data_IF_733239498456
#
_entry.id   IF_733239498456
#
_cell.length_a   1.000
_cell.length_b   1.000
_cell.length_c   1.000
_cell.angle_alpha   90.00
_cell.angle_beta   90.00
_cell.angle_gamma   90.00
#
_symmetry.space_group_name_H-M   'P 1'
#
loop_
_entity.id
_entity.type
_entity.pdbx_description
1 polymer ?
#
# COMPACT_ATOMS: atom_id res chain seq x y z
N UNK A 1 21.31 -26.08 -18.64
CA UNK A 1 20.83 -25.74 -17.19
C UNK A 1 19.43 -25.12 -17.63
N UNK A 2 18.14 -25.53 -17.39
CA UNK A 2 17.15 -24.83 -17.45
C UNK A 2 17.22 -23.29 -16.90
N UNK A 3 16.28 -22.50 -17.24
CA UNK A 3 16.22 -21.28 -16.59
C UNK A 3 15.21 -21.03 -15.58
N UNK A 4 16.03 -20.54 -14.48
CA UNK A 4 14.69 -20.24 -12.91
C UNK A 4 13.72 -19.33 -13.61
N UNK A 5 14.09 -18.11 -14.44
CA UNK A 5 12.46 -17.87 -15.22
C UNK A 5 11.24 -18.67 -16.04
N UNK A 6 12.22 -19.75 -16.58
CA UNK A 6 11.36 -21.00 -17.44
C UNK A 6 10.40 -21.66 -16.23
N UNK A 7 11.14 -22.54 -15.24
CA UNK A 7 10.39 -22.91 -14.24
C UNK A 7 9.34 -22.39 -13.26
N UNK A 8 9.60 -21.35 -12.44
CA UNK A 8 8.88 -19.98 -12.35
C UNK A 8 7.42 -19.57 -12.67
N UNK A 9 7.75 -19.56 -14.13
CA UNK A 9 6.64 -19.58 -15.01
C UNK A 9 5.77 -20.36 -15.28
N UNK A 10 6.57 -21.89 -15.67
CA UNK A 10 5.76 -22.57 -15.87
C UNK A 10 5.43 -23.19 -14.71
N UNK A 11 5.17 -23.20 -12.97
CA UNK A 11 4.71 -23.82 -12.25
C UNK A 11 4.05 -23.05 -11.89
N UNK A 12 4.38 -21.95 -12.19
CA UNK A 12 2.91 -20.76 -11.58
C UNK A 12 1.53 -20.37 -12.44
N UNK A 13 2.45 -20.63 -13.84
CA UNK A 13 1.17 -20.39 -15.04
C UNK A 13 1.53 -18.62 -15.54
N UNK A 14 3.03 -18.33 -15.05
CA UNK A 14 3.29 -16.44 -15.01
C UNK A 14 3.61 -16.17 -16.54
N UNK A 15 3.61 -14.74 -16.61
CA UNK A 15 3.83 -14.06 -17.92
C UNK A 15 5.01 -13.20 -16.82
N UNK A 16 6.03 -13.42 -16.97
CA UNK A 16 7.12 -13.05 -16.48
C UNK A 16 7.27 -11.53 -17.39
N UNK A 17 7.73 -10.37 -16.91
CA UNK A 17 8.27 -8.84 -17.39
C UNK A 17 9.49 -9.23 -17.83
N UNK A 18 10.42 -8.48 -18.46
CA UNK A 18 12.09 -8.96 -19.12
C UNK A 18 12.84 -8.69 -17.76
N UNK A 19 12.55 -7.64 -16.67
CA UNK A 19 12.71 -7.26 -15.75
C UNK A 19 13.15 -8.07 -14.87
N UNK A 20 12.01 -9.06 -14.41
CA UNK A 20 11.64 -9.93 -13.57
C UNK A 20 12.72 -11.52 -14.24
N UNK A 21 12.53 -11.68 -15.34
CA UNK A 21 13.03 -12.76 -16.08
C UNK A 21 15.03 -12.70 -16.30
N UNK A 22 14.95 -11.26 -16.20
CA UNK A 22 16.81 -11.04 -15.82
C UNK A 22 16.89 -11.18 -14.08
N UNK A 23 16.05 -10.72 -13.44
CA UNK A 23 16.33 -10.71 -12.26
C UNK A 23 16.70 -12.41 -11.22
N UNK A 24 15.85 -13.61 -12.43
CA UNK A 24 15.55 -14.58 -11.64
C UNK A 24 16.82 -15.28 -12.51
N UNK A 25 17.38 -14.90 -13.82
CA UNK A 25 18.46 -15.77 -14.83
C UNK A 25 19.66 -15.15 -14.83
N UNK A 26 20.09 -14.06 -14.78
CA UNK A 26 21.46 -13.32 -14.18
C UNK A 26 22.02 -13.52 -12.98
N UNK A 27 21.20 -13.83 -11.86
CA UNK A 27 21.92 -14.38 -10.28
C UNK A 27 21.86 -13.19 -9.82
N UNK A 28 21.21 -12.38 -9.88
CA UNK A 28 21.41 -10.92 -9.10
C UNK A 28 20.37 -11.27 -7.90
N UNK A 29 19.53 -12.19 -8.26
CA UNK A 29 18.70 -12.77 -6.86
C UNK A 29 19.32 -14.03 -5.99
N UNK A 30 21.00 -14.02 -6.09
CA UNK A 30 21.45 -14.32 -5.00
C UNK A 30 22.76 -13.07 -4.58
N UNK A 31 22.41 -12.36 -4.85
CA UNK A 31 22.97 -10.93 -4.33
C UNK A 31 22.35 -10.70 -3.24
N UNK A 32 22.69 -9.45 -2.46
CA UNK A 32 22.37 -9.40 -1.08
C UNK A 32 22.39 -7.92 -1.52
N UNK A 33 21.18 -7.12 -1.16
CA UNK A 33 20.86 -5.49 -1.44
C UNK A 33 21.33 -4.65 -0.33
N UNK A 34 21.84 -3.02 0.05
CA UNK A 34 22.00 -2.37 0.63
C UNK A 34 21.06 -1.24 0.97
N UNK A 35 19.57 -1.43 0.48
CA UNK A 35 18.60 -0.83 0.88
C UNK A 35 17.97 -1.24 1.93
N UNK A 36 16.34 -0.83 2.08
CA UNK A 36 15.46 -2.02 2.64
C UNK A 36 15.36 -3.24 2.66
N UNK A 37 15.15 -3.34 0.84
CA UNK A 37 14.66 -4.32 0.35
C UNK A 37 15.76 -4.85 -0.09
N UNK A 38 16.48 -5.64 0.84
CA UNK A 38 18.32 -6.21 0.86
C UNK A 38 18.38 -7.86 0.75
N UNK A 39 17.16 -8.84 1.04
CA UNK A 39 17.24 -10.08 0.69
C UNK A 39 16.66 -10.69 0.18
N UNK A 40 16.68 -10.69 -1.27
CA UNK A 40 16.24 -11.54 -2.23
C UNK A 40 15.60 -12.65 -2.12
N UNK A 41 14.23 -13.13 -2.33
CA UNK A 41 14.08 -14.90 -2.67
C UNK A 41 14.37 -15.61 -3.62
N UNK A 42 15.37 -16.99 -3.37
CA UNK A 42 15.67 -17.57 -4.25
C UNK A 42 14.88 -18.12 -4.54
N UNK A 43 15.34 -18.17 -6.11
CA UNK A 43 14.17 -19.25 -7.16
C UNK A 43 13.80 -20.60 -6.51
N UNK A 44 14.58 -21.14 -6.31
CA UNK A 44 14.33 -23.00 -5.54
C UNK A 44 12.91 -22.39 -4.33
N UNK A 45 13.01 -21.21 -3.47
CA UNK A 45 12.43 -21.03 -2.45
C UNK A 45 10.68 -20.22 -2.86
N UNK A 46 10.71 -20.21 -4.06
CA UNK A 46 9.56 -19.67 -4.74
C UNK A 46 9.01 -21.26 -5.42
N UNK A 47 9.62 -22.23 -5.98
CA UNK A 47 9.29 -23.26 -6.35
C UNK A 47 8.58 -24.35 -4.99
N UNK A 48 8.82 -24.17 -4.05
CA UNK A 48 9.21 -24.74 -2.69
C UNK A 48 8.86 -23.78 -1.40
N UNK A 49 7.53 -22.90 -1.54
CA UNK A 49 8.06 -22.32 -0.40
C UNK A 49 7.43 -22.55 1.30
N UNK A 50 9.02 -22.37 1.93
CA UNK A 50 8.73 -22.39 3.28
C UNK A 50 7.79 -21.83 3.94
N UNK A 51 7.64 -22.53 5.62
CA UNK A 51 6.55 -21.56 5.97
C UNK A 51 7.19 -20.26 6.55
N UNK A 52 6.77 -18.95 6.39
CA UNK A 52 7.05 -17.86 6.76
C UNK A 52 7.73 -17.38 5.58
N UNK A 53 7.73 -17.44 3.93
CA UNK A 53 7.85 -16.71 3.18
C UNK A 53 6.47 -16.06 2.59
N UNK A 54 5.34 -17.28 2.47
CA UNK A 54 3.97 -16.32 2.03
C UNK A 54 3.06 -16.78 3.48
N UNK A 55 2.21 -15.55 4.04
CA UNK A 55 1.54 -15.60 5.28
C UNK A 55 0.23 -15.30 4.84
N UNK A 56 -0.14 -16.85 4.69
CA UNK A 56 -1.33 -16.92 4.14
C UNK A 56 -2.53 -16.05 5.24
N UNK A 57 -3.67 -16.02 4.87
CA UNK A 57 -4.89 -14.93 5.39
C UNK A 57 -3.95 -13.36 5.74
N UNK A 58 -3.03 -13.11 5.88
CA UNK A 58 -2.45 -11.84 6.36
C UNK A 58 -2.00 -11.15 4.49
N UNK A 59 -1.30 -11.70 4.00
CA UNK A 59 -0.73 -11.54 2.55
C UNK A 59 -1.95 -11.65 1.85
N UNK A 60 -2.41 -10.62 0.86
CA UNK A 60 -3.20 -11.02 -0.57
C UNK A 60 -2.85 -12.58 -1.22
N UNK A 61 -3.94 -12.98 -1.64
CA UNK A 61 -3.51 -14.41 -2.23
C UNK A 61 -3.81 -14.06 -3.80
N UNK A 62 -2.98 -12.58 -4.19
CA UNK A 62 -3.00 -12.45 -5.73
C UNK A 62 -1.15 -12.11 -5.77
N UNK A 63 -0.64 -12.19 -4.40
CA UNK A 63 0.81 -12.04 -4.63
C UNK A 63 2.08 -12.54 -3.96
N UNK A 64 2.99 -12.54 -4.91
CA UNK A 64 4.51 -13.32 -4.72
C UNK A 64 5.30 -12.67 -4.32
N UNK A 65 5.66 -12.94 -2.96
CA UNK A 65 7.04 -12.36 -2.87
C UNK A 65 8.66 -12.45 -3.27
N UNK A 66 9.16 -11.27 -3.56
CA UNK A 66 10.44 -11.31 -4.42
C UNK A 66 11.76 -10.85 -3.65
N UNK A 67 11.33 -9.65 -2.78
CA UNK A 67 12.85 -9.45 -2.21
C UNK A 67 12.01 -8.68 -0.80
N UNK A 68 12.60 -9.22 0.38
CA UNK A 68 12.26 -9.17 1.82
C UNK A 68 13.76 -7.93 2.15
N UNK A 69 13.19 -7.63 3.34
CA UNK A 69 13.75 -6.79 4.51
C UNK A 69 14.22 -7.82 5.68
N UNK A 70 14.15 -8.57 5.89
CA UNK A 70 14.22 -9.31 7.26
C UNK A 70 13.68 -9.26 8.30
N UNK A 71 12.81 -8.55 8.27
CA UNK A 71 11.84 -7.73 9.62
C UNK A 71 10.52 -8.24 8.94
N UNK A 72 10.14 -9.28 7.88
CA UNK A 72 8.86 -9.33 7.79
C UNK A 72 7.94 -9.03 6.33
N UNK A 73 8.52 -8.17 5.63
CA UNK A 73 8.08 -6.92 4.60
C UNK A 73 8.76 -7.58 3.45
N UNK A 74 7.99 -7.31 2.25
CA UNK A 74 8.16 -8.06 0.92
C UNK A 74 8.03 -7.11 0.18
N UNK A 75 8.52 -6.38 -1.13
CA UNK A 75 8.42 -6.59 -2.43
C UNK A 75 7.90 -7.68 -2.76
N UNK A 76 6.88 -7.50 -3.27
CA UNK A 76 5.45 -8.76 -3.87
C UNK A 76 5.28 -7.98 -5.76
N UNK A 77 5.20 -9.48 -5.97
CA UNK A 77 4.41 -9.09 -7.53
C UNK A 77 2.98 -9.20 -6.93
N UNK A 78 2.31 -8.36 -7.93
CA UNK A 78 0.84 -8.72 -8.27
C UNK A 78 0.35 -9.29 -9.10
N UNK A 79 -0.57 -10.36 -9.13
CA UNK A 79 -0.57 -10.82 -10.45
C UNK A 79 -1.89 -11.00 -10.72
N UNK A 80 -2.24 -10.49 -11.99
CA UNK A 80 -3.58 -9.68 -12.87
C UNK A 80 -4.12 -11.03 -13.31
N UNK A 81 -5.24 -11.25 -13.77
CA UNK A 81 -6.42 -12.44 -13.90
C UNK A 81 -6.31 -13.16 -15.43
N UNK A 82 -4.96 -12.68 -16.02
CA UNK A 82 -4.44 -12.85 -17.29
C UNK A 82 -2.98 -13.82 -16.80
N UNK A 83 -2.88 -13.80 -15.40
CA UNK A 83 -1.23 -14.67 -15.83
C UNK A 83 -0.28 -13.17 -15.45
N UNK A 84 -0.25 -12.16 -16.18
CA UNK A 84 0.61 -10.72 -15.97
C UNK A 84 1.06 -10.36 -14.01
N UNK A 85 1.80 -9.79 -14.87
CA UNK A 85 2.80 -9.71 -12.94
C UNK A 85 1.91 -7.66 -13.48
N UNK A 86 0.98 -7.51 -12.55
CA UNK A 86 0.55 -5.81 -13.11
C UNK A 86 1.59 -5.08 -12.01
N UNK A 87 2.01 -4.85 -11.26
CA UNK A 87 2.72 -4.63 -10.14
C UNK A 87 3.64 -5.34 -9.19
N UNK A 88 4.45 -4.17 -8.71
CA UNK A 88 5.49 -4.51 -7.57
C UNK A 88 4.65 -3.59 -6.21
N UNK A 89 4.34 -4.69 -5.20
CA UNK A 89 3.98 -3.93 -4.04
C UNK A 89 4.99 -3.86 -2.65
N UNK A 90 4.96 -2.74 -2.19
CA UNK A 90 5.85 -3.29 -0.91
C UNK A 90 4.56 -4.12 0.19
N UNK A 91 4.25 -4.99 0.88
CA UNK A 91 3.60 -5.48 1.74
C UNK A 91 3.81 -5.46 2.78
N UNK A 92 3.61 -4.87 3.88
CA UNK A 92 3.97 -4.76 5.09
C UNK A 92 3.46 -5.49 6.69
N UNK A 93 4.02 -6.84 6.96
CA UNK A 93 3.45 -7.57 8.12
C UNK A 93 2.93 -7.08 9.15
N UNK A 94 3.10 -5.88 9.76
CA UNK A 94 2.52 -5.03 10.54
C UNK A 94 1.46 -4.03 9.92
N UNK A 95 0.21 -5.46 10.01
CA UNK A 95 -1.13 -5.16 9.82
C UNK A 95 -1.47 -5.13 8.51
N UNK A 96 -0.55 -5.95 7.46
CA UNK A 96 -0.97 -6.24 6.19
C UNK A 96 -1.16 -5.25 5.21
N UNK A 97 -1.09 -3.89 5.22
CA UNK A 97 -0.99 -2.47 4.32
C UNK A 97 -0.06 -3.31 3.24
N UNK A 98 -0.44 -2.76 1.98
CA UNK A 98 0.52 -2.82 0.76
C UNK A 98 0.47 -1.29 0.16
N UNK A 99 1.25 -1.58 -0.49
CA UNK A 99 1.45 0.25 -1.36
C UNK A 99 2.41 -0.35 -2.30
N UNK A 100 1.57 0.34 -3.58
CA UNK A 100 1.94 0.02 -5.23
C UNK A 100 3.79 0.90 -5.46
N UNK A 101 4.54 -0.29 -5.38
CA UNK A 101 5.85 0.47 -5.17
C UNK A 101 6.26 0.95 -6.61
N UNK A 102 6.32 0.30 -7.48
CA UNK A 102 6.48 0.22 -9.43
C UNK A 102 4.91 -1.07 -10.21
N UNK A 103 5.87 -0.84 -11.16
CA UNK A 103 5.28 -1.62 -12.14
C UNK A 103 5.81 -2.51 -12.88
N UNK A 104 7.18 -2.80 -12.57
CA UNK A 104 7.92 -3.54 -12.28
C UNK A 104 8.98 -3.43 -11.22
N UNK A 105 9.89 -4.72 -11.29
CA UNK A 105 10.77 -4.86 -10.06
C UNK A 105 12.01 -3.92 -10.12
N UNK A 106 12.32 -4.01 -11.17
CA UNK A 106 13.64 -2.27 -11.36
C UNK A 106 12.91 -1.22 -10.71
N UNK A 107 11.19 -0.62 -11.35
CA UNK A 107 10.98 0.59 -10.72
C UNK A 107 10.93 0.48 -9.38
N UNK A 108 10.32 -0.76 -8.79
CA UNK A 108 11.14 -0.44 -6.87
C UNK A 108 11.55 -0.79 -6.68
N UNK A 109 13.14 -1.06 -7.19
CA UNK A 109 14.48 -1.56 -6.75
C UNK A 109 15.43 0.15 -6.38
N UNK A 110 15.20 0.92 -7.87
CA UNK A 110 15.12 2.40 -7.88
C UNK A 110 14.72 3.05 -6.80
N UNK A 111 13.13 2.89 -6.76
CA UNK A 111 12.60 3.40 -5.69
C UNK A 111 12.91 3.48 -4.22
N UNK A 112 13.13 1.53 -3.70
CA UNK A 112 13.79 1.55 -2.70
C UNK A 112 15.14 2.19 -2.32
N UNK A 113 15.85 1.95 -3.52
CA UNK A 113 17.63 2.48 -3.40
C UNK A 113 17.22 4.23 -2.82
N UNK A 114 16.21 4.84 -3.46
CA UNK A 114 16.11 6.76 -3.27
C UNK A 114 15.54 7.19 -2.21
N UNK A 115 14.23 6.09 -1.34
CA UNK A 115 14.40 6.31 -0.13
C UNK A 115 15.02 5.67 0.93
N UNK A 116 16.18 5.06 0.85
CA UNK A 116 17.17 4.91 1.76
C UNK A 116 18.25 6.39 1.40
N UNK A 117 18.46 6.69 0.67
CA UNK A 117 19.03 8.29 0.31
C UNK A 117 18.20 9.40 1.16
N UNK A 118 17.40 9.42 1.13
CA UNK A 118 16.09 10.21 1.48
C UNK A 118 15.82 10.15 3.10
N UNK A 119 16.33 8.58 3.84
CA UNK A 119 16.17 8.76 5.49
C UNK A 119 16.74 7.97 5.67
N UNK A 120 17.72 7.84 4.60
CA UNK A 120 18.88 7.07 5.66
C UNK A 120 19.46 8.25 6.70
N UNK A 121 19.29 9.00 6.67
CA UNK A 121 19.99 10.25 7.93
C UNK A 121 19.23 9.73 8.99
N UNK A 122 17.71 10.00 8.99
CA UNK A 122 17.24 10.09 10.14
C UNK A 122 17.05 8.85 10.95
N UNK A 123 17.25 7.67 10.82
CA UNK A 123 16.58 6.33 11.51
C UNK A 123 17.61 5.51 12.35
N UNK A 124 18.76 6.13 12.00
CA UNK A 124 20.20 5.61 13.00
C UNK A 124 21.48 6.51 13.28
N UNK A 125 21.29 7.33 14.48
CA UNK A 125 21.98 8.11 14.48
C UNK A 125 23.26 8.15 14.89
N UNK A 126 23.99 6.99 14.28
CA UNK A 126 25.09 6.38 14.42
C UNK A 126 25.52 5.32 13.17
N UNK A 127 25.11 5.45 12.22
CA UNK A 127 24.84 4.51 10.85
C UNK A 127 26.06 5.47 10.12
N UNK A 128 27.12 4.89 9.62
CA UNK A 128 28.16 5.35 8.77
C UNK A 128 27.45 5.97 7.08
N UNK A 129 27.38 7.23 6.57
CA UNK A 129 27.01 7.00 5.05
C UNK A 129 26.61 6.03 4.19
N UNK A 130 25.74 5.83 3.44
CA UNK A 130 25.61 4.15 2.79
C UNK A 130 26.64 4.41 2.18
N UNK A 131 27.43 3.58 1.87
CA UNK A 131 28.71 3.27 0.93
C UNK A 131 28.24 2.84 -0.45
N UNK A 132 28.49 3.84 -2.00
CA UNK A 132 28.05 3.31 -3.02
C UNK A 132 27.74 1.50 -3.81
N UNK A 133 28.30 0.56 -2.92
CA UNK A 133 28.50 -0.55 -2.94
C UNK A 133 27.06 -1.25 -2.25
N UNK A 134 26.88 -0.81 -1.35
CA UNK A 134 25.25 -0.84 -0.81
C UNK A 134 24.44 -0.53 -2.08
N UNK A 135 24.87 -0.32 -3.26
CA UNK A 135 23.39 0.35 -3.88
C UNK A 135 23.09 -0.66 -4.78
N UNK A 136 24.24 -1.63 -4.78
CA UNK A 136 24.05 -2.68 -6.00
C UNK A 136 22.11 -2.93 -6.55
N UNK A 137 21.56 -3.45 -6.45
CA UNK A 137 20.27 -3.09 -6.53
C UNK A 137 19.50 -2.04 -7.32
N UNK A 138 19.57 -0.73 -7.15
CA UNK A 138 19.27 0.45 -7.57
C UNK A 138 19.99 0.33 -8.95
N UNK A 139 21.20 -0.11 -8.90
CA UNK A 139 22.31 0.48 -10.29
C UNK A 139 22.04 -0.69 -10.90
N UNK A 140 21.51 -2.00 -10.46
CA UNK A 140 21.11 -3.00 -11.36
C UNK A 140 19.66 -2.80 -11.95
N UNK A 141 18.62 -2.01 -11.52
CA UNK A 141 17.39 -1.67 -11.73
C UNK A 141 17.43 -0.10 -12.65
N UNK A 142 18.56 0.79 -12.45
CA UNK A 142 18.49 1.28 -13.41
C UNK A 142 19.40 1.07 -14.71
N UNK A 143 20.00 0.36 -14.44
CA UNK A 143 20.93 -0.26 -15.85
C UNK A 143 19.33 -0.70 -16.64
N UNK A 144 18.58 -1.84 -16.16
CA UNK A 144 17.45 -2.56 -16.75
C UNK A 144 16.43 -1.45 -17.22
N UNK A 145 16.28 -0.73 -16.57
CA UNK A 145 15.13 0.59 -17.01
C UNK A 145 15.71 1.15 -18.58
N UNK A 146 17.01 1.51 -18.29
CA UNK A 146 17.61 1.82 -19.49
C UNK A 146 17.69 1.37 -20.95
N UNK A 147 18.21 0.04 -20.27
CA UNK A 147 18.27 -1.19 -21.69
C UNK A 147 17.05 -1.48 -21.96
N UNK A 148 15.40 -1.34 -21.16
CA UNK A 148 14.10 -2.07 -21.58
C UNK A 148 13.49 -0.74 -22.21
N UNK A 149 13.43 0.61 -21.29
CA UNK A 149 12.71 1.78 -21.68
C UNK A 149 13.77 2.75 -22.29
N UNK A 150 15.09 2.81 -22.42
CA UNK A 150 15.50 4.24 -22.36
C UNK A 150 15.80 4.80 -21.37
N UNK A 151 15.10 4.74 -20.41
CA UNK A 151 15.06 5.48 -19.37
C UNK A 151 16.48 5.93 -18.96
N UNK A 152 17.29 6.95 -18.87
CA UNK A 152 18.59 7.65 -18.10
C UNK A 152 18.36 8.41 -16.78
N UNK A 153 18.07 7.39 -16.11
CA UNK A 153 17.60 7.95 -14.12
C UNK A 153 18.96 8.39 -14.11
N UNK A 154 19.21 9.39 -13.08
CA UNK A 154 20.69 9.94 -12.73
C UNK A 154 21.29 8.85 -11.46
N UNK A 155 22.29 8.24 -11.59
CA UNK A 155 22.79 7.93 -9.86
C UNK A 155 22.71 8.70 -8.88
N UNK A 156 21.72 8.92 -7.98
CA UNK A 156 21.80 9.28 -7.07
C UNK A 156 22.37 9.22 -5.95
N UNK A 157 23.29 7.87 -5.83
CA UNK A 157 24.19 7.07 -4.82
C UNK A 157 25.49 7.67 -5.13
N UNK A 158 25.90 8.60 -6.07
CA UNK A 158 27.15 8.59 -6.72
C UNK A 158 27.84 10.06 -5.92
N UNK A 159 26.59 11.29 -5.68
CA UNK A 159 26.13 12.36 -4.91
C UNK A 159 25.42 12.59 -4.05
N UNK A 160 26.07 11.71 -2.44
CA UNK A 160 24.83 12.44 -1.35
C UNK A 160 24.52 13.44 -0.96
N UNK A 161 25.09 14.78 -2.07
CA UNK A 161 24.80 15.63 -1.58
C UNK A 161 23.89 17.00 -3.07
N UNK A 162 23.63 15.80 -4.33
CA UNK A 162 23.55 16.66 -5.68
C UNK A 162 22.36 16.52 -5.73
N UNK A 163 21.80 17.36 -5.58
CA UNK A 163 20.44 17.38 -5.51
C UNK A 163 19.75 17.12 -4.25
N UNK A 164 18.68 18.16 -3.78
CA UNK A 164 18.01 17.60 -2.24
C UNK A 164 16.86 16.11 -3.33
N UNK A 165 16.59 15.10 -2.56
CA UNK A 165 15.97 13.94 -2.73
C UNK A 165 15.05 13.88 -3.86
N UNK A 166 14.31 15.65 -3.40
CA UNK A 166 12.93 16.05 -4.16
C UNK A 166 13.48 16.38 -5.68
N UNK A 167 14.50 16.70 -6.29
CA UNK A 167 14.92 16.57 -7.70
C UNK A 167 15.34 15.69 -8.10
N UNK A 168 15.25 13.89 -7.55
CA UNK A 168 15.40 13.02 -8.08
C UNK A 168 14.18 12.46 -8.06
N UNK A 169 12.92 12.61 -7.18
CA UNK A 169 11.51 12.41 -7.38
C UNK A 169 11.06 13.50 -8.47
N UNK A 170 11.53 14.42 -8.59
CA UNK A 170 11.05 15.12 -10.32
C UNK A 170 11.46 14.29 -11.22
N UNK A 171 12.36 13.75 -11.21
CA UNK A 171 12.93 12.68 -12.45
C UNK A 171 12.38 11.67 -12.78
N UNK A 172 12.11 11.03 -11.94
CA UNK A 172 11.63 9.87 -11.31
C UNK A 172 10.19 9.55 -12.01
N UNK A 173 9.53 10.79 -11.35
CA UNK A 173 8.14 11.47 -12.03
C UNK A 173 7.70 12.03 -13.33
N UNK A 174 9.08 12.34 -14.05
CA UNK A 174 9.38 13.10 -15.42
C UNK A 174 8.99 11.63 -16.12
N UNK A 175 9.69 10.93 -16.07
CA UNK A 175 10.28 9.52 -16.46
C UNK A 175 8.84 8.35 -16.39
N UNK A 176 7.49 8.88 -15.95
CA UNK A 176 6.65 8.05 -15.29
C UNK A 176 6.19 6.65 -15.18
N UNK A 177 7.51 6.53 -14.12
CA UNK A 177 7.88 5.33 -13.37
C UNK A 177 7.22 5.28 -11.56
N UNK A 178 7.04 4.53 -11.16
CA UNK A 178 6.76 4.45 -9.36
C UNK A 178 5.63 5.05 -9.18
N UNK A 179 4.77 5.74 -10.16
CA UNK A 179 4.24 7.03 -10.01
C UNK A 179 3.01 6.97 -8.70
N UNK A 180 2.57 5.71 -8.21
CA UNK A 180 1.87 5.90 -7.06
C UNK A 180 2.67 6.12 -5.93
N UNK A 181 4.21 5.83 -5.88
CA UNK A 181 4.91 5.69 -4.40
C UNK A 181 5.10 6.74 -4.50
N UNK A 182 5.63 7.65 -5.38
CA UNK A 182 5.78 8.90 -5.93
C UNK A 182 5.00 9.79 -5.43
N UNK A 183 3.85 10.13 -6.04
CA UNK A 183 2.90 10.82 -5.68
C UNK A 183 2.89 10.46 -3.96
N UNK A 184 2.42 9.26 -3.20
CA UNK A 184 2.29 9.23 -1.99
C UNK A 184 3.24 9.85 -1.35
N UNK A 185 4.98 9.83 -1.72
CA UNK A 185 5.78 11.18 -0.94
C UNK A 185 5.50 12.28 -1.07
N UNK A 186 4.97 12.83 -2.34
CA UNK A 186 4.79 14.08 -2.26
C UNK A 186 3.43 14.64 -1.40
N UNK A 187 2.47 13.87 -1.61
CA UNK A 187 1.55 13.91 -0.39
C UNK A 187 1.96 13.88 1.02
N UNK A 188 2.35 12.91 1.49
CA UNK A 188 3.18 12.90 2.85
C UNK A 188 4.18 14.03 2.78
N UNK A 189 4.78 14.53 2.36
CA UNK A 189 5.89 15.95 2.24
C UNK A 189 4.94 17.02 1.97
N UNK A 190 3.87 17.26 1.24
CA UNK A 190 2.70 18.55 1.30
C UNK A 190 2.11 18.73 2.58
N UNK A 191 1.96 17.34 3.51
CA UNK A 191 1.12 17.32 4.41
C UNK A 191 1.80 17.40 5.82
N UNK A 192 3.69 17.06 5.48
CA UNK A 192 4.56 17.18 6.42
C UNK A 192 4.35 18.92 7.38
N UNK A 193 4.46 18.86 8.61
CA UNK A 193 4.29 19.97 9.65
C UNK A 193 4.81 19.53 10.75
N UNK A 194 5.49 20.21 11.54
CA UNK A 194 6.46 19.94 12.98
C UNK A 194 5.74 19.20 14.11
N UNK A 195 4.34 18.87 13.87
CA UNK A 195 3.70 18.12 14.87
C UNK A 195 4.19 16.51 14.36
N UNK A 196 3.99 16.07 12.96
CA UNK A 196 4.19 14.85 12.80
C UNK A 196 5.70 14.51 12.53
N UNK A 197 6.38 15.70 13.43
CA UNK A 197 8.23 15.36 13.40
C UNK A 197 8.31 14.74 15.42
N UNK A 198 7.40 15.38 15.61
CA UNK A 198 7.21 15.00 17.17
C UNK A 198 6.19 14.61 17.94
N UNK A 199 5.36 14.75 17.27
CA UNK A 199 4.00 13.63 17.65
C UNK A 199 4.81 12.55 18.45
N UNK A 200 4.29 12.26 19.88
CA UNK A 200 4.38 10.69 20.37
C UNK A 200 3.45 11.05 21.22
N UNK A 201 3.17 9.35 22.04
CA UNK A 201 2.59 9.37 23.33
C UNK A 201 3.08 10.37 24.37
N UNK A 202 4.35 10.58 24.73
CA UNK A 202 4.34 11.12 26.01
C UNK A 202 4.56 12.68 25.63
N UNK A 203 4.43 12.95 24.38
CA UNK A 203 3.67 14.40 24.44
C UNK A 203 2.27 14.99 24.47
N UNK A 204 1.55 13.96 23.79
CA UNK A 204 0.15 14.27 24.42
C UNK A 204 -0.08 13.55 25.57
N UNK A 205 0.36 12.99 26.45
CA UNK A 205 0.29 12.87 27.84
C UNK A 205 0.26 14.33 28.66
N UNK A 206 1.66 14.85 27.98
CA UNK A 206 2.14 15.93 28.55
C UNK A 206 1.18 16.77 28.44
N UNK A 207 0.22 16.67 27.52
CA UNK A 207 -0.86 17.69 27.07
C UNK A 207 -2.12 17.32 27.56
N UNK A 208 -2.27 16.13 27.98
CA UNK A 208 -3.23 15.65 28.94
C UNK A 208 -4.12 15.00 27.71
N UNK A 209 -3.88 14.75 26.81
CA UNK A 209 -4.43 14.36 25.46
C UNK A 209 -4.71 12.68 25.53
N UNK A 210 -5.47 12.30 25.18
CA UNK A 210 -5.54 10.90 24.46
C UNK A 210 -4.34 11.10 23.38
N UNK A 211 -3.51 9.85 23.33
CA UNK A 211 -3.01 9.65 22.03
C UNK A 211 -3.66 9.20 20.64
N UNK A 212 -5.24 8.36 20.86
CA UNK A 212 -6.41 8.15 20.30
C UNK A 212 -7.24 8.72 20.57
N UNK A 213 -8.36 9.70 20.04
CA UNK A 213 -8.22 10.03 18.91
C UNK A 213 -7.63 11.53 18.87
N UNK A 214 -7.98 11.95 20.35
CA UNK A 214 -7.22 13.70 20.09
C UNK A 214 -5.68 14.24 19.39
N UNK A 215 -4.58 13.18 20.01
CA UNK A 215 -3.30 13.89 19.26
C UNK A 215 -3.23 13.34 17.65
N UNK A 216 -3.53 11.78 17.26
CA UNK A 216 -3.84 11.63 15.62
C UNK A 216 -4.65 12.59 14.83
N UNK A 217 -5.57 13.26 15.28
CA UNK A 217 -6.41 13.79 14.55
C UNK A 217 -5.73 15.44 14.45
N UNK A 218 -5.06 15.66 15.32
CA UNK A 218 -3.90 17.13 14.99
C UNK A 218 -2.53 16.16 13.84
N UNK A 219 -1.94 15.42 14.25
CA UNK A 219 -1.21 14.68 13.07
C UNK A 219 -1.48 14.36 11.74
N UNK A 220 -2.91 14.09 11.54
CA UNK A 220 -3.60 14.12 10.69
C UNK A 220 -3.85 15.17 9.87
N UNK A 221 -4.45 16.10 10.25
CA UNK A 221 -4.64 17.27 10.36
C UNK A 221 -4.64 18.31 10.99
N UNK A 222 -3.64 19.41 11.51
CA UNK A 222 -3.76 20.62 12.53
C UNK A 222 -5.10 21.26 12.35
N UNK A 223 -5.69 21.95 11.55
CA UNK A 223 -6.11 22.81 12.06
C UNK A 223 -7.67 22.19 12.47
N UNK A 224 -7.34 20.60 12.58
CA UNK A 224 -8.86 19.73 13.62
C UNK A 224 -8.62 20.16 15.09
N UNK A 225 -7.28 20.64 15.72
CA UNK A 225 -7.07 20.82 16.68
C UNK A 225 -7.67 22.06 16.91
N UNK A 226 -8.37 22.65 17.92
CA UNK A 226 -8.77 23.83 18.58
C UNK A 226 -7.41 24.65 19.02
N UNK A 227 -8.00 26.44 18.36
CA UNK A 227 -6.65 27.23 18.40
C UNK A 227 -5.92 27.15 19.75
N UNK A 228 -7.33 26.77 20.94
CA UNK A 228 -6.35 26.95 22.25
C UNK A 228 -5.50 25.56 22.19
N UNK A 229 -5.81 24.63 21.61
CA UNK A 229 -5.15 23.37 21.91
C UNK A 229 -3.87 23.51 20.98
N UNK A 230 -3.59 23.95 19.51
CA UNK A 230 -2.76 24.53 18.93
C UNK A 230 -1.86 25.85 19.97
N UNK A 231 -2.46 26.67 20.55
CA UNK A 231 -1.38 27.12 21.24
C UNK A 231 -0.74 26.21 22.87
N UNK A 232 -1.16 25.32 23.37
CA UNK A 232 -1.07 24.77 24.29
C UNK A 232 0.00 23.73 23.81
N UNK A 233 -0.52 23.23 22.35
CA UNK A 233 0.94 22.34 21.60
C UNK A 233 2.50 22.87 21.65
N UNK A 234 1.93 24.45 20.92
CA UNK A 234 3.21 25.24 20.91
C UNK A 234 4.08 25.53 21.80
N UNK A 235 3.02 25.63 22.98
CA UNK A 235 3.87 26.07 24.25
C UNK A 235 4.95 24.43 24.59
N UNK A 236 4.18 23.29 24.32
CA UNK A 236 5.30 22.29 24.93
C UNK A 236 5.95 21.71 24.04
N UNK A 237 5.83 22.43 23.05
CA UNK A 237 7.30 22.13 21.66
C UNK A 237 8.27 22.93 21.79
N UNK A 238 8.72 23.94 22.41
CA UNK A 238 9.42 25.12 22.79
C UNK A 238 10.48 25.70 21.97
N UNK A 239 9.82 26.44 21.06
CA UNK A 239 11.11 26.67 20.28
C UNK A 239 11.03 26.30 18.59
N UNK A 240 10.01 25.34 18.94
CA UNK A 240 9.45 25.33 16.98
C UNK A 240 8.84 25.72 16.52
N UNK A 241 8.73 26.27 15.47
CA UNK A 241 8.04 26.96 14.34
C UNK A 241 6.86 26.74 14.32
N UNK A 242 5.66 27.45 15.06
CA UNK A 242 4.27 26.89 14.92
C UNK A 242 2.90 27.33 14.00
N UNK A 243 3.20 27.10 13.07
CA UNK A 243 2.82 27.65 11.56
C UNK A 243 2.06 25.94 11.42
N UNK A 244 1.39 25.86 12.42
CA UNK A 244 0.57 24.24 12.30
C UNK A 244 -0.27 24.40 10.69
N UNK A 245 -0.98 25.40 10.20
CA UNK A 245 -2.10 26.16 8.95
C UNK A 245 -0.84 25.59 8.06
N UNK A 246 0.50 25.38 7.62
CA UNK A 246 1.20 25.05 6.03
C UNK A 246 0.88 23.82 6.09
N UNK A 247 0.05 22.96 5.88
CA UNK A 247 -0.36 21.80 5.20
C UNK A 247 -0.86 22.01 3.84
N UNK A 248 -0.41 22.10 2.62
CA UNK A 248 -0.59 22.20 0.65
C UNK A 248 -1.46 21.00 0.82
N UNK A 249 -3.18 21.13 0.91
CA UNK A 249 -4.10 20.14 0.82
C UNK A 249 -4.23 20.33 -0.56
N UNK A 250 -4.50 21.24 -1.25
CA UNK A 250 -4.35 21.34 -3.02
C UNK A 250 -2.97 20.63 -3.92
N UNK A 251 -1.79 20.48 -2.97
CA UNK A 251 -0.67 19.62 -3.98
C UNK A 251 -1.09 18.01 -3.51
N UNK A 252 -1.65 17.69 -2.36
CA UNK A 252 -1.84 16.26 -1.75
C UNK A 252 -3.03 16.17 -2.55
N UNK A 253 -4.07 16.90 -2.77
CA UNK A 253 -5.00 16.23 -3.58
C UNK A 253 -4.58 15.89 -4.94
N UNK A 254 -3.89 17.27 -5.75
CA UNK A 254 -3.22 16.65 -6.93
C UNK A 254 -2.34 15.12 -7.01
N UNK A 255 -1.88 15.16 -6.23
CA UNK A 255 -1.13 14.00 -6.23
C UNK A 255 -2.24 12.75 -6.24
N UNK A 256 -3.18 13.10 -4.98
CA UNK A 256 -3.86 11.60 -4.63
C UNK A 256 -4.73 11.02 -5.65
N UNK A 257 -4.83 12.30 -6.49
CA UNK A 257 -6.78 12.02 -7.55
C UNK A 257 -5.60 11.75 -8.95
N UNK A 258 -4.52 11.56 -8.89
CA UNK A 258 -3.49 10.81 -10.06
C UNK A 258 -2.99 9.43 -10.18
N UNK A 259 -3.52 8.79 -8.52
CA UNK A 259 -2.89 7.56 -8.41
C UNK A 259 -5.02 7.63 -8.24
N UNK A 260 -5.63 7.52 -7.43
CA UNK A 260 -6.93 7.36 -7.07
C UNK A 260 -7.64 6.75 -8.94
N UNK A 261 -7.45 7.73 -10.14
CA UNK A 261 -7.74 7.80 -11.18
C UNK A 261 -6.93 6.64 -12.38
N UNK A 262 -5.63 6.04 -11.84
CA UNK A 262 -4.26 4.92 -12.16
C UNK A 262 -4.72 3.90 -11.42
N UNK A 263 -5.30 3.56 -10.21
CA UNK A 263 -5.56 2.82 -9.49
C UNK A 263 -6.20 2.89 -8.64
N UNK A 264 -7.97 2.71 -9.12
CA UNK A 264 -8.87 3.22 -8.15
C UNK A 264 -9.19 2.20 -6.92
N UNK A 265 -8.40 1.13 -6.22
CA UNK A 265 -8.42 0.35 -5.69
C UNK A 265 -7.36 0.85 -4.62
N UNK A 266 -6.59 1.78 -4.95
CA UNK A 266 -5.76 2.42 -3.68
C UNK A 266 -7.03 3.72 -2.74
N UNK A 267 -6.86 2.89 -1.65
CA UNK A 267 -7.77 3.33 -0.46
C UNK A 267 -7.27 5.18 0.03
N UNK A 268 -6.38 5.26 0.35
CA UNK A 268 -5.12 5.99 0.72
C UNK A 268 -4.91 7.82 -0.39
N UNK A 269 -5.65 7.29 -1.50
CA UNK A 269 -5.55 8.22 -2.77
C UNK A 269 -7.54 8.75 -2.53
N UNK A 270 -8.55 8.02 -2.53
CA UNK A 270 -9.45 8.41 -2.16
C UNK A 270 -9.67 9.15 -0.68
N UNK A 271 -8.96 8.85 -0.12
CA UNK A 271 -9.16 9.54 1.49
C UNK A 271 -8.33 10.75 1.35
N UNK A 272 -7.54 11.05 0.92
CA UNK A 272 -6.74 12.28 0.91
C UNK A 272 -7.71 13.16 0.06
N UNK A 273 -7.87 12.39 -1.61
CA UNK A 273 -8.11 13.53 -2.20
C UNK A 273 -10.33 13.99 -1.57
N UNK A 274 -10.52 13.20 -1.29
CA UNK A 274 -11.38 13.07 -0.17
C UNK A 274 -11.20 14.43 0.72
N UNK A 275 -10.71 14.25 1.44
CA UNK A 275 -10.80 15.15 2.65
C UNK A 275 -10.07 16.85 2.30
N UNK A 276 -9.33 16.55 1.67
CA UNK A 276 -8.95 17.89 0.47
C UNK A 276 -10.22 18.66 -0.02
N UNK A 277 -11.03 17.71 -0.41
CA UNK A 277 -12.29 18.22 -0.96
C UNK A 277 -12.92 19.47 0.14
N UNK A 278 -13.13 18.56 1.04
CA UNK A 278 -14.03 18.57 2.15
C UNK A 278 -13.83 19.74 3.07
N UNK A 279 -12.16 20.23 3.35
CA UNK A 279 -11.25 21.09 3.35
C UNK A 279 -12.03 22.39 3.22
N UNK A 280 -12.02 22.52 1.91
CA UNK A 280 -12.24 23.52 0.98
C UNK A 280 -13.83 24.12 0.94
N UNK A 281 -14.65 23.00 1.73
CA UNK A 281 -15.99 23.07 1.74
C UNK A 281 -16.65 22.40 0.36
N UNK A 282 -16.32 21.71 -0.61
CA UNK A 282 -16.61 21.27 -1.59
C UNK A 282 -16.93 19.93 -1.47
N UNK A 283 -18.29 19.72 -0.49
CA UNK A 283 -19.17 18.61 0.33
C UNK A 283 -19.52 17.35 -1.03
N UNK A 284 -19.77 18.46 -2.48
CA UNK A 284 -20.85 17.30 -3.04
C UNK A 284 -19.40 16.40 -3.53
N UNK A 285 -17.78 17.15 -4.51
CA UNK A 285 -16.83 16.74 -4.71
C UNK A 285 -16.25 15.26 -3.59
N UNK A 286 -16.39 15.90 -2.33
CA UNK A 286 -15.91 15.23 -1.33
C UNK A 286 -16.95 13.43 -0.75
N UNK A 287 -18.32 14.04 -1.03
CA UNK A 287 -18.76 12.66 -1.06
C UNK A 287 -18.75 11.66 -2.58
N UNK A 288 -18.73 12.32 -3.73
CA UNK A 288 -18.16 11.41 -4.60
C UNK A 288 -17.01 10.32 -4.76
N UNK A 289 -15.60 11.06 -3.85
CA UNK A 289 -14.72 10.51 -3.60
C UNK A 289 -14.32 9.79 -2.85
N UNK A 290 -15.04 9.84 -1.31
CA UNK A 290 -15.64 8.83 -0.45
C UNK A 290 -16.59 7.94 -0.81
N UNK A 291 -17.56 7.55 -1.93
CA UNK A 291 -18.07 7.24 -2.36
C UNK A 291 -17.53 5.37 -3.33
N UNK A 292 -16.23 6.11 -3.04
CA UNK A 292 -15.36 5.24 -4.16
C UNK A 292 -14.52 4.36 -3.29
N UNK A 293 -14.37 5.23 -2.22
CA UNK A 293 -12.92 4.97 -1.33
C UNK A 293 -13.70 4.05 -0.42
N UNK A 294 -14.69 3.91 -0.28
CA UNK A 294 -15.65 3.15 0.69
C UNK A 294 -15.58 1.44 0.65
N UNK A 295 -15.35 1.46 -1.16
CA UNK A 295 -14.82 -0.37 -1.59
C UNK A 295 -13.32 -0.36 -1.54
N UNK A 296 -12.76 -0.12 -1.19
CA UNK A 296 -10.93 0.11 -1.10
C UNK A 296 -11.04 -0.69 0.02
N UNK A 297 -9.91 -1.66 -0.11
CA UNK A 297 -9.32 -2.12 0.93
C UNK A 297 -9.14 -1.67 2.35
N UNK A 298 -8.87 -1.72 3.58
CA UNK A 298 -8.37 -0.95 4.75
C UNK A 298 -7.02 -1.37 4.10
N UNK A 299 -6.20 -2.41 4.01
CA UNK A 299 -4.83 -2.68 4.01
C UNK A 299 -4.48 -1.67 2.36
N UNK A 300 -4.96 -1.17 1.70
CA UNK A 300 -4.67 -0.09 0.54
C UNK A 300 -5.03 0.96 1.34
N UNK A 301 -4.81 1.33 2.62
CA UNK A 301 -5.31 2.83 2.81
C UNK A 301 -4.13 3.91 4.06
N UNK A 302 -3.25 2.94 3.90
CA UNK A 302 -2.14 3.37 4.44
C UNK A 302 -2.18 4.03 6.09
N UNK A 303 -3.11 3.88 6.57
CA UNK A 303 -3.67 4.73 7.32
C UNK A 303 -3.20 5.26 8.45
N UNK A 304 -2.01 4.41 8.67
CA UNK A 304 -0.71 4.56 9.81
C UNK A 304 0.26 5.85 9.40
N UNK A 305 0.63 5.94 8.03
CA UNK A 305 1.37 7.08 7.57
C UNK A 305 0.78 8.05 7.48
N UNK A 306 -0.44 8.38 7.03
CA UNK A 306 -1.38 9.02 7.21
C UNK A 306 -1.68 9.79 8.06
N UNK A 307 -1.74 8.98 9.27
CA UNK A 307 -2.69 9.22 10.38
C UNK A 307 -4.38 9.50 10.25
N UNK A 308 -4.48 8.59 9.52
CA UNK A 308 -6.36 8.36 9.10
C UNK A 308 -6.66 7.35 10.14
N UNK A 309 -5.95 6.31 10.98
CA UNK A 309 -6.78 5.19 11.59
C UNK A 309 -7.46 5.93 12.98
N UNK A 310 -7.49 6.95 13.21
CA UNK A 310 -8.32 7.36 14.38
C UNK A 310 -9.96 7.18 14.06
N UNK A 311 -10.08 7.12 12.27
CA UNK A 311 -11.86 7.22 12.21
C UNK A 311 -12.13 5.91 12.14
N UNK A 312 -11.19 4.94 12.92
CA UNK A 312 -11.83 3.48 12.03
C UNK A 312 -13.15 2.81 13.42
N UNK A 313 -13.43 3.46 14.34
CA UNK A 313 -14.42 3.58 14.99
C UNK A 313 -15.48 4.53 14.91
N UNK A 314 -16.97 4.00 14.49
CA UNK A 314 -17.20 2.59 14.68
C UNK A 314 -17.78 1.93 13.04
N UNK A 315 -16.73 3.19 11.64
CA UNK A 315 -16.88 2.83 10.28
C UNK A 315 -16.32 2.06 9.68
N UNK A 316 -15.36 1.34 10.39
CA UNK A 316 -14.01 0.72 10.03
C UNK A 316 -13.34 1.20 8.37
N UNK A 317 -13.69 2.22 7.91
CA UNK A 317 -12.87 3.06 7.30
C UNK A 317 -13.07 4.49 6.88
N UNK A 318 -11.86 4.96 6.61
CA UNK A 318 -11.68 6.24 6.94
C UNK A 318 -12.93 6.91 5.88
N UNK A 319 -13.01 6.62 4.39
CA UNK A 319 -14.26 6.96 3.31
C UNK A 319 -15.61 6.76 3.98
N UNK A 320 -16.05 5.66 4.74
CA UNK A 320 -16.88 5.44 5.05
C UNK A 320 -17.60 6.53 6.43
N UNK A 321 -16.63 6.24 7.25
CA UNK A 321 -16.93 7.59 8.37
C UNK A 321 -17.12 8.81 7.88
N UNK A 322 -16.32 9.24 6.77
CA UNK A 322 -16.67 10.33 6.47
C UNK A 322 -18.24 10.55 5.76
N UNK A 323 -18.33 9.48 5.20
CA UNK A 323 -19.61 9.72 4.75
C UNK A 323 -20.75 9.80 5.47
N UNK A 324 -20.89 9.31 7.13
CA UNK A 324 -21.71 8.82 7.59
C UNK A 324 -21.82 10.76 8.25
N UNK A 325 -20.48 11.14 8.43
CA UNK A 325 -20.32 12.30 9.20
C UNK A 325 -20.94 13.59 7.89
N UNK A 326 -20.95 13.32 6.89
CA UNK A 326 -21.62 14.25 5.66
C UNK A 326 -23.09 13.92 5.75
N UNK A 327 -23.69 12.62 6.23
CA UNK A 327 -24.65 12.52 5.97
C UNK A 327 -25.18 11.98 4.26
N UNK A 328 -24.33 11.54 3.56
CA UNK A 328 -24.53 11.47 2.25
C UNK A 328 -25.53 10.21 1.94
N UNK A 329 -26.60 11.05 1.11
CA UNK A 329 -27.62 10.01 0.04
C UNK A 329 -26.63 9.45 -0.73
N UNK A 330 -27.17 7.66 -0.33
CA UNK A 330 -26.54 6.68 -0.96
C UNK A 330 -27.55 5.79 -1.11
N UNK A 331 -27.54 5.48 -2.62
CA UNK A 331 -28.64 4.34 -3.49
C UNK A 331 -27.80 2.86 -3.66
N UNK A 332 -28.74 2.34 -3.77
CA UNK A 332 -28.64 0.72 -3.78
C UNK A 332 -27.51 0.01 -3.04
N UNK A 333 -26.51 -0.48 -3.77
CA UNK A 333 -25.65 -1.35 -3.05
C UNK A 333 -24.46 -0.62 -2.20
N UNK A 334 -24.47 0.88 -2.36
CA UNK A 334 -23.21 1.70 -1.79
C UNK A 334 -24.09 2.10 -0.27
N UNK A 335 -25.38 2.30 -0.44
CA UNK A 335 -26.46 2.38 0.76
C UNK A 335 -26.29 1.24 1.79
N UNK A 336 -26.15 0.20 0.93
CA UNK A 336 -27.00 -1.21 1.20
C UNK A 336 -25.10 -1.55 2.62
N UNK A 337 -23.91 -1.37 1.46
CA UNK A 337 -22.78 -1.61 2.17
C UNK A 337 -22.27 -0.58 3.08
N UNK A 338 -22.77 0.55 3.47
CA UNK A 338 -22.85 1.48 4.33
C UNK A 338 -23.29 1.07 5.22
N UNK A 339 -24.43 0.85 5.42
CA UNK A 339 -25.12 0.53 6.55
C UNK A 339 -24.90 -1.05 7.61
N UNK A 340 -24.02 -1.97 6.51
CA UNK A 340 -23.22 -2.96 7.05
C UNK A 340 -21.99 -2.46 8.05
N UNK A 341 -21.53 -1.30 7.83
CA UNK A 341 -20.22 -0.59 7.99
C UNK A 341 -20.92 -0.32 9.90
N UNK A 342 -21.98 0.25 9.99
CA UNK A 342 -22.38 1.36 10.90
C UNK A 342 -22.60 0.52 12.29
N UNK A 343 -22.04 -0.64 12.40
CA UNK A 343 -22.39 -1.57 13.64
C UNK A 343 -21.78 -1.57 14.72
N UNK A 344 -22.57 -1.85 15.82
CA UNK A 344 -21.96 -1.37 17.32
C UNK A 344 -20.51 -2.26 17.91
N UNK A 345 -20.58 -3.49 17.22
CA UNK A 345 -19.88 -4.90 17.00
C UNK A 345 -18.83 -5.15 16.06
N UNK A 346 -17.43 -4.96 16.02
CA UNK A 346 -16.43 -5.41 15.09
C UNK A 346 -16.40 -6.53 14.33
N UNK A 347 -16.68 -7.48 15.22
CA UNK A 347 -17.05 -8.86 15.11
C UNK A 347 -17.79 -9.15 13.90
N UNK A 348 -19.47 -8.69 14.46
CA UNK A 348 -20.64 -8.97 13.43
C UNK A 348 -20.66 -8.02 12.44
N UNK A 349 -19.77 -6.49 12.26
CA UNK A 349 -19.64 -5.86 11.00
C UNK A 349 -18.64 -6.76 10.39
N UNK A 350 -17.86 -7.10 10.99
CA UNK A 350 -16.70 -8.15 9.64
C UNK A 350 -17.14 -9.36 8.93
N UNK A 351 -18.31 -9.93 9.84
CA UNK A 351 -18.88 -11.26 9.12
C UNK A 351 -19.87 -10.77 8.06
N UNK A 352 -20.64 -9.02 8.69
CA UNK A 352 -21.60 -9.00 7.88
C UNK A 352 -21.42 -8.04 6.48
N UNK A 353 -20.02 -7.85 6.46
CA UNK A 353 -19.53 -7.27 4.97
C UNK A 353 -18.88 -8.52 4.43
N UNK A 354 -18.31 -9.61 4.93
CA UNK A 354 -17.76 -11.01 4.60
C UNK A 354 -19.17 -11.29 4.00
N UNK A 355 -20.08 -11.37 4.12
CA UNK A 355 -21.09 -12.23 3.68
C UNK A 355 -21.81 -11.30 2.55
N UNK A 356 -21.47 -9.85 2.14
CA UNK A 356 -22.13 -9.34 1.59
C UNK A 356 -21.17 -9.62 0.22
N UNK A 357 -19.72 -9.64 0.56
CA UNK A 357 -19.37 -9.65 -0.80
C UNK A 357 -19.17 -11.20 -1.41
N UNK A 358 -19.63 -12.33 -0.24
CA UNK A 358 -19.56 -13.87 -0.54
C UNK A 358 -20.84 -13.53 -1.44
N UNK A 359 -22.41 -12.92 -1.16
CA UNK A 359 -23.25 -12.95 -1.97
C UNK A 359 -22.95 -12.18 -3.54
N UNK A 360 -22.15 -11.59 -3.50
CA UNK A 360 -21.10 -10.46 -4.52
C UNK A 360 -20.81 -11.42 -5.47
N UNK A 361 -20.08 -12.39 -4.80
CA UNK A 361 -18.85 -13.40 -5.50
C UNK A 361 -20.37 -14.47 -6.62
N UNK A 362 -21.39 -14.61 -5.78
CA UNK A 362 -22.08 -15.39 -6.30
C UNK A 362 -23.29 -15.02 -7.04
N UNK A 363 -23.44 -14.15 -7.12
CA UNK A 363 -24.25 -13.09 -7.99
C UNK A 363 -23.35 -12.82 -9.46
N UNK A 364 -22.06 -12.83 -9.22
CA UNK A 364 -21.06 -12.81 -10.43
C UNK A 364 -20.82 -14.55 -11.08
N UNK A 365 -21.10 -15.28 -10.23
CA UNK A 365 -20.88 -16.56 -10.95
C UNK A 365 -21.95 -16.91 -11.48
N UNK A 366 -23.18 -16.50 -11.18
CA UNK A 366 -24.36 -16.73 -12.14
C UNK A 366 -24.49 -16.19 -12.82
N UNK A 367 -23.97 -14.48 -13.25
CA UNK A 367 -23.76 -14.16 -14.31
C UNK A 367 -22.54 -14.10 -15.29
N UNK A 368 -22.00 -15.29 -14.68
CA UNK A 368 -20.64 -16.10 -15.91
C UNK A 368 -19.44 -14.80 -15.41
N UNK A 369 -19.08 -14.31 -14.47
CA UNK A 369 -18.32 -12.71 -14.79
C UNK A 369 -16.97 -13.91 -13.65
N UNK A 370 -16.41 -14.40 -14.29
CA UNK A 370 -15.26 -15.32 -13.71
C UNK A 370 -14.36 -14.43 -12.48
N UNK A 371 -13.86 -13.07 -13.61
CA UNK A 371 -13.33 -11.98 -12.75
C UNK A 371 -13.92 -10.98 -11.70
N UNK A 372 -14.88 -10.50 -11.81
CA UNK A 372 -15.71 -10.16 -10.62
C UNK A 372 -15.90 -11.03 -9.76
N UNK A 373 -16.27 -12.46 -9.84
CA UNK A 373 -16.65 -13.38 -8.75
C UNK A 373 -15.25 -13.61 -7.89
N UNK A 374 -14.33 -13.49 -8.40
CA UNK A 374 -12.97 -13.85 -7.73
C UNK A 374 -12.04 -12.46 -7.20
N UNK A 375 -12.78 -11.69 -7.78
CA UNK A 375 -12.54 -10.29 -6.74
C UNK A 375 -13.24 -9.96 -5.88
N UNK A 376 -14.88 -10.39 -5.72
CA UNK A 376 -15.70 -10.31 -4.63
C UNK A 376 -15.11 -11.43 -3.25
N UNK A 377 -14.71 -12.05 -3.89
CA UNK A 377 -14.09 -13.68 -3.04
C UNK A 377 -12.98 -12.94 -2.58
N UNK A 378 -12.11 -12.44 -3.18
CA UNK A 378 -11.16 -11.26 -2.75
C UNK A 378 -11.81 -10.81 -1.38
N UNK A 379 -12.30 -9.50 -1.63
CA UNK A 379 -12.74 -9.15 -0.85
C UNK A 379 -13.38 -9.15 0.39
N UNK A 380 -14.14 -10.33 0.22
CA UNK A 380 -14.56 -11.12 1.40
C UNK A 380 -13.76 -11.73 2.79
N UNK A 381 -12.25 -11.64 2.41
CA UNK A 381 -11.21 -11.72 3.35
C UNK A 381 -10.55 -10.38 3.74
N UNK A 382 -10.14 -9.67 2.42
CA UNK A 382 -8.99 -8.56 2.58
C UNK A 382 -9.75 -7.58 2.42
N UNK A 383 -11.35 -6.82 2.19
CA UNK A 383 -11.47 -5.75 2.48
C UNK A 383 -11.46 -5.14 3.62
N UNK A 384 -12.12 -5.39 4.55
CA UNK A 384 -11.27 -5.01 5.85
C UNK A 384 -11.02 -5.95 6.91
N UNK A 385 -10.27 -7.82 6.71
CA UNK A 385 -10.00 -8.32 7.18
C UNK A 385 -10.97 -9.04 8.06
N UNK A 386 -11.28 -10.46 8.36
CA UNK A 386 -11.35 -11.54 9.56
C UNK A 386 -10.86 -11.66 10.59
N UNK A 387 -11.41 -11.97 11.88
CA UNK A 387 -10.97 -12.23 13.15
C UNK A 387 -10.59 -14.01 13.21
N UNK A 388 -11.40 -14.34 12.17
CA UNK A 388 -11.05 -16.51 12.48
C UNK A 388 -11.11 -16.53 11.24
N UNK A 389 -9.32 -17.24 11.71
CA UNK A 389 -7.83 -17.34 10.95
C UNK A 389 -8.90 -18.90 9.52
N UNK A 390 -9.79 -19.44 9.96
CA UNK A 390 -10.31 -20.59 9.61
C UNK A 390 -11.45 -20.30 8.03
N UNK A 391 -12.00 -18.89 8.49
CA UNK A 391 -12.42 -18.53 7.12
C UNK A 391 -11.64 -18.03 6.43
N UNK A 392 -10.31 -17.79 6.60
CA UNK A 392 -9.19 -17.44 5.42
C UNK A 392 -9.03 -18.48 4.25
N UNK A 393 -9.35 -20.35 4.68
CA UNK A 393 -8.84 -20.91 4.02
C UNK A 393 -10.16 -21.65 3.48
N UNK A 394 -11.33 -21.07 3.59
CA UNK A 394 -12.45 -21.29 2.93
C UNK A 394 -12.64 -20.23 1.54
N UNK A 395 -12.24 -18.83 2.20
CA UNK A 395 -12.33 -18.30 1.04
C UNK A 395 -10.89 -18.08 0.30
N UNK A 396 -10.15 -19.28 0.48
CA UNK A 396 -8.34 -19.57 -0.20
C UNK A 396 -8.94 -20.37 -1.05
N UNK A 397 -9.65 -21.84 -0.83
CA UNK A 397 -10.54 -22.73 -1.58
C UNK A 397 -11.82 -22.19 -2.46
N UNK A 398 -12.47 -20.96 -2.41
CA UNK A 398 -13.22 -20.22 -3.63
C UNK A 398 -12.79 -19.65 -4.58
N UNK A 399 -11.06 -18.64 -3.91
CA UNK A 399 -10.44 -18.39 -4.67
C UNK A 399 -10.18 -19.47 -5.99
N UNK A 400 -9.48 -20.16 -5.62
CA UNK A 400 -8.46 -21.21 -6.06
C UNK A 400 -9.69 -21.58 -7.18
N UNK A 401 -10.76 -21.97 -6.75
CA UNK A 401 -12.17 -22.44 -7.83
C UNK A 401 -12.68 -21.74 -8.84
N UNK A 402 -12.78 -20.30 -8.50
CA UNK A 402 -13.03 -19.29 -9.13
C UNK A 402 -12.18 -19.02 -10.60
N UNK A 403 -10.44 -18.90 -9.86
CA UNK A 403 -9.78 -18.70 -10.75
C UNK A 403 -9.60 -19.86 -11.72
N UNK A 404 -9.56 -21.21 -11.50
CA UNK A 404 -9.60 -22.12 -12.20
C UNK A 404 -10.82 -22.14 -13.26
N UNK A 405 -12.27 -21.82 -12.67
CA UNK A 405 -13.79 -21.65 -13.54
C UNK A 405 -13.10 -20.42 -14.92
N UNK A 406 -12.65 -19.77 -14.60
CA UNK A 406 -12.59 -18.38 -15.08
C UNK A 406 -11.18 -18.59 -15.94
N UNK A 407 -9.85 -19.66 -15.77
CA UNK A 407 -8.96 -19.97 -16.99
C UNK A 407 -7.87 -19.15 -16.58
N UNK A 408 -7.90 -18.65 -15.08
CA UNK A 408 -7.33 -17.71 -14.41
C UNK A 408 -5.97 -18.96 -13.65
N UNK A 409 -5.14 -19.72 -14.40
CA UNK A 409 -4.08 -20.51 -13.63
C UNK A 409 -3.45 -20.25 -12.58
N UNK A 410 -2.92 -19.27 -13.18
CA UNK A 410 -1.62 -18.26 -11.95
C UNK A 410 -2.67 -17.46 -10.98
N UNK A 411 -3.21 -17.00 -10.78
CA UNK A 411 -4.47 -16.60 -9.38
C UNK A 411 -4.53 -18.11 -8.69
N UNK A 412 -4.85 -18.82 -9.51
CA UNK A 412 -5.46 -20.58 -8.56
C UNK A 412 -4.36 -21.04 -7.99
N UNK A 413 -3.24 -21.02 -9.25
CA UNK A 413 -1.51 -21.54 -7.99
C UNK A 413 -1.30 -20.89 -6.85
N UNK A 414 -1.53 -19.93 -6.98
CA UNK A 414 -0.73 -18.79 -6.01
C UNK A 414 -1.79 -18.82 -4.89
N UNK A 415 -3.06 -18.80 -4.83
CA UNK A 415 -4.12 -18.93 -4.07
C UNK A 415 -3.83 -19.90 -3.71
N UNK A 416 -3.30 -21.27 -3.98
CA UNK A 416 -3.79 -22.53 -3.72
C UNK A 416 -2.22 -22.58 -2.63
N UNK A 417 -1.33 -21.76 -3.19
CA UNK A 417 -0.03 -21.79 -2.26
C UNK A 417 -0.10 -21.05 -0.99
N UNK A 418 -0.86 -20.27 -0.82
CA UNK A 418 -1.66 -19.34 0.16
C UNK A 418 -2.48 -20.35 1.07
N UNK A 419 -2.87 -20.94 0.53
CA UNK A 419 -3.88 -21.93 1.28
C UNK A 419 -3.25 -23.10 2.04
N UNK A 420 -2.19 -23.82 1.24
CA UNK A 420 -1.20 -24.92 1.75
C UNK A 420 -0.50 -24.24 3.05
N UNK A 421 0.43 -22.79 3.02
CA UNK A 421 0.59 -22.21 3.79
C UNK A 421 0.02 -21.57 4.98
N UNK A 422 -1.22 -21.28 5.08
CA UNK A 422 -2.24 -21.53 6.01
C UNK A 422 -2.74 -22.49 6.86
N UNK A 423 -2.98 -23.69 6.21
CA UNK A 423 -3.07 -25.01 6.83
C UNK A 423 -2.19 -25.58 7.74
#
# INVERSE_FOLDING_TARGET
MELWSRQIADHYALQLPPDLVAWLDDGVCEESGGSEFCAPVKPARLLDPELGLIWGGFMPPDMLPLVGNNYGDWLAARIGFDGEITEVVHWCHAGGDWLRYGSTLAEALLFDGLLRCRHGRTAQLDAESPTIDEFGFAKWARNQLFVERKLDIPAFWDHPNVGSSDGILDRIEVAGICCAAVARERVLAALDHPLRKCGNPALAAKLGWSWNPQMLRGLFDANLLPVVERAALAAAMDGVDTTFDEQAWEEAETSALRVAIDSPEIGWAWDIAGWSAERRGDRETAIVRYRRGQFCSVFSADSVSFYAHWFLDPAGKFATARLLELNATLEGDEAKYLSLMCGDDDRAMRESVHQYWLDKARDAELDRNPQEAYRCHYQSGWDIGLIDRQRYLSILDELVQAATNGGSMALARIADVHRRTLA
#
